data_IF_231933077284
#
_entry.id   IF_231933077284
#
_cell.length_a   1.000
_cell.length_b   1.000
_cell.length_c   1.000
_cell.angle_alpha   90.00
_cell.angle_beta   90.00
_cell.angle_gamma   90.00
#
_symmetry.space_group_name_H-M   'P 1'
#
loop_
_entity.id
_entity.type
_entity.pdbx_description
1 polymer ?
#
# COMPACT_ATOMS: atom_id res chain seq x y z
N UNK A 1 29.23 -2.18 5.74
CA UNK A 1 28.78 -1.25 4.56
C UNK A 1 27.51 -1.93 4.51
N UNK A 2 26.42 -1.10 4.45
CA UNK A 2 25.29 -1.72 3.70
C UNK A 2 24.41 -1.53 2.68
N UNK A 3 24.54 -3.11 2.24
CA UNK A 3 24.27 -3.44 0.75
C UNK A 3 23.09 -2.61 0.58
N UNK A 4 22.91 -2.48 -0.95
CA UNK A 4 21.54 -1.54 -1.54
C UNK A 4 21.02 -2.38 -1.46
N UNK A 5 19.72 -2.06 -1.23
CA UNK A 5 18.57 -3.02 -0.69
C UNK A 5 18.02 -2.95 -2.58
N UNK A 6 17.35 -4.26 -2.79
CA UNK A 6 16.74 -4.29 -3.82
C UNK A 6 15.27 -4.29 -4.00
N UNK A 7 14.61 -4.49 -4.44
CA UNK A 7 12.86 -4.00 -4.44
C UNK A 7 12.56 -5.43 -3.36
N UNK A 8 12.61 -6.29 -3.93
CA UNK A 8 12.66 -7.54 -3.30
C UNK A 8 13.17 -7.91 -1.47
N UNK A 9 14.69 -7.36 -1.49
CA UNK A 9 14.62 -7.07 0.05
C UNK A 9 14.17 -6.44 0.74
N UNK A 10 13.39 -5.62 0.38
CA UNK A 10 12.67 -4.45 0.99
C UNK A 10 11.55 -4.90 1.33
N UNK A 11 10.72 -5.72 0.65
CA UNK A 11 9.41 -6.36 0.80
C UNK A 11 9.82 -7.56 1.98
N UNK A 12 10.76 -8.13 1.79
CA UNK A 12 11.14 -9.17 2.89
C UNK A 12 11.74 -8.22 4.09
N UNK A 13 12.03 -7.76 4.52
CA UNK A 13 12.18 -6.57 5.50
C UNK A 13 11.14 -6.04 6.17
N UNK A 14 9.93 -5.73 4.83
CA UNK A 14 8.91 -4.90 5.62
C UNK A 14 8.08 -6.30 6.10
N UNK A 15 8.08 -7.31 5.65
CA UNK A 15 7.41 -8.61 6.15
C UNK A 15 7.96 -9.21 7.54
N UNK A 16 9.16 -8.68 7.92
CA UNK A 16 9.89 -9.35 8.77
C UNK A 16 9.56 -8.51 10.35
N UNK A 17 9.13 -6.70 10.00
CA UNK A 17 9.23 -6.28 10.49
C UNK A 17 7.83 -6.17 11.36
N UNK A 18 6.86 -6.50 9.94
CA UNK A 18 5.65 -6.55 10.57
C UNK A 18 5.31 -8.33 11.45
N UNK A 19 5.76 -9.06 10.86
CA UNK A 19 5.92 -10.04 11.49
C UNK A 19 6.80 -10.13 13.34
N UNK A 20 7.52 -9.56 13.52
CA UNK A 20 8.35 -8.95 14.72
C UNK A 20 7.14 -8.31 15.58
N UNK A 21 6.79 -7.23 14.75
CA UNK A 21 6.02 -6.46 15.71
C UNK A 21 4.84 -7.09 16.02
N UNK A 22 4.05 -8.02 15.23
CA UNK A 22 2.92 -8.45 15.36
C UNK A 22 3.33 -9.87 16.25
N UNK A 23 4.31 -10.34 17.16
CA UNK A 23 4.97 -11.09 17.75
C UNK A 23 4.81 -12.33 17.49
N UNK A 24 4.55 -12.75 16.41
CA UNK A 24 4.19 -14.36 15.45
C UNK A 24 5.51 -15.01 15.38
N UNK A 25 6.76 -13.82 15.35
CA UNK A 25 8.45 -14.61 14.78
C UNK A 25 9.06 -14.14 15.94
N UNK A 26 9.79 -14.95 16.59
CA UNK A 26 10.71 -14.66 17.78
C UNK A 26 12.25 -13.60 17.23
N UNK A 27 12.29 -12.59 17.08
CA UNK A 27 13.68 -12.00 16.71
C UNK A 27 15.25 -12.80 16.78
N UNK A 28 15.45 -13.16 15.95
CA UNK A 28 16.96 -13.56 15.48
C UNK A 28 18.03 -12.84 15.72
N UNK A 29 18.94 -13.27 16.03
CA UNK A 29 20.48 -12.07 15.91
C UNK A 29 20.51 -11.72 14.63
N UNK A 30 19.97 -12.54 13.50
CA UNK A 30 20.67 -11.95 12.04
C UNK A 30 19.38 -10.97 11.76
N UNK A 31 18.24 -10.85 12.45
CA UNK A 31 17.14 -10.05 12.27
C UNK A 31 17.32 -8.80 13.00
N UNK A 32 18.15 -8.84 13.92
CA UNK A 32 18.41 -7.75 15.07
C UNK A 32 18.96 -6.51 13.68
N UNK A 33 20.15 -7.18 13.49
CA UNK A 33 21.06 -6.15 11.98
C UNK A 33 20.14 -5.77 11.10
N UNK A 34 19.28 -6.66 10.97
CA UNK A 34 18.47 -6.19 9.20
C UNK A 34 17.62 -4.60 10.12
N UNK A 35 17.51 -5.26 11.76
CA UNK A 35 15.57 -4.10 12.39
C UNK A 35 16.80 -2.64 12.33
N UNK A 36 18.16 -2.94 12.91
CA UNK A 36 18.83 -1.34 13.07
C UNK A 36 19.42 -1.00 11.57
N UNK A 37 19.48 -1.38 10.57
CA UNK A 37 19.82 -1.10 9.62
C UNK A 37 18.57 -0.36 8.61
N UNK A 38 17.04 -1.29 9.09
CA UNK A 38 16.57 -0.85 8.11
C UNK A 38 15.19 -0.53 8.64
N UNK A 39 14.89 0.50 9.44
CA UNK A 39 13.91 0.86 10.87
C UNK A 39 12.96 1.28 9.65
N UNK A 40 11.69 0.93 10.30
CA UNK A 40 10.23 1.41 9.66
C UNK A 40 10.18 2.60 9.06
N UNK A 41 11.20 3.79 9.14
CA UNK A 41 11.17 5.74 8.97
C UNK A 41 12.00 4.80 7.51
N UNK A 42 13.21 4.27 7.82
CA UNK A 42 14.32 4.16 6.87
C UNK A 42 13.64 3.79 5.51
N UNK A 43 12.53 2.22 5.95
CA UNK A 43 12.32 2.08 4.50
C UNK A 43 11.09 2.43 4.06
N UNK A 44 10.37 3.48 4.74
CA UNK A 44 9.10 3.99 4.27
C UNK A 44 9.92 5.07 3.25
N UNK A 45 11.28 6.02 3.69
CA UNK A 45 11.76 6.73 3.14
C UNK A 45 12.70 6.00 2.24
N UNK A 46 12.87 4.97 1.75
CA UNK A 46 13.92 4.72 0.53
C UNK A 46 12.73 4.37 -0.10
N UNK A 47 11.92 3.66 0.09
CA UNK A 47 10.53 3.32 -1.00
C UNK A 47 10.06 4.57 -1.60
N UNK A 48 9.77 5.59 -1.12
CA UNK A 48 9.79 6.93 -1.51
C UNK A 48 10.55 7.77 -2.18
N UNK A 49 12.00 7.62 -2.43
CA UNK A 49 12.77 7.92 -3.57
C UNK A 49 12.86 7.65 -4.31
N UNK A 50 12.99 5.90 -4.16
CA UNK A 50 12.65 5.24 -5.49
C UNK A 50 12.43 4.95 -6.61
N UNK A 51 10.79 5.50 -6.69
CA UNK A 51 10.06 5.65 -7.77
C UNK A 51 8.98 6.72 -7.66
N UNK A 52 9.15 7.72 -8.40
CA UNK A 52 8.12 9.19 -8.61
C UNK A 52 7.00 8.85 -9.61
N UNK A 53 6.96 7.07 -9.86
CA UNK A 53 5.39 7.01 -10.60
C UNK A 53 4.84 5.97 -9.73
N UNK A 54 4.89 5.92 -8.25
CA UNK A 54 3.98 5.21 -7.36
C UNK A 54 4.50 6.06 -6.24
N UNK A 55 3.04 5.84 -5.23
CA UNK A 55 2.98 6.37 -3.95
C UNK A 55 3.62 5.36 -2.90
N UNK A 56 4.41 6.08 -1.93
CA UNK A 56 4.50 5.04 -1.18
C UNK A 56 3.18 5.21 -0.27
N UNK A 57 3.53 3.90 0.42
CA UNK A 57 2.67 2.96 1.62
C UNK A 57 3.14 4.56 3.11
N UNK A 58 2.04 4.50 3.71
CA UNK A 58 2.10 5.18 4.94
C UNK A 58 2.19 3.91 6.12
N UNK A 59 2.70 4.31 7.61
CA UNK A 59 2.90 3.10 8.18
C UNK A 59 1.66 2.61 8.94
N UNK A 60 1.14 1.37 8.93
CA UNK A 60 0.07 0.58 9.57
C UNK A 60 -0.74 2.11 10.72
N UNK A 61 -0.01 2.16 11.59
CA UNK A 61 -0.05 3.57 12.60
C UNK A 61 -0.36 4.86 12.73
N UNK A 62 -0.36 5.24 10.74
CA UNK A 62 -0.93 6.48 10.44
C UNK A 62 -2.34 6.76 10.68
N UNK A 63 -2.88 7.74 11.41
CA UNK A 63 -4.38 7.76 12.04
C UNK A 63 -5.01 8.04 10.97
N UNK A 64 -4.48 8.71 9.53
CA UNK A 64 -5.20 8.83 8.43
C UNK A 64 -5.57 7.30 7.98
N UNK A 65 -5.56 6.40 8.23
CA UNK A 65 -6.17 5.05 7.74
C UNK A 65 -7.17 5.24 8.78
N UNK A 66 -7.95 5.49 9.98
CA UNK A 66 -8.64 5.18 10.49
C UNK A 66 -10.11 6.34 10.19
N UNK A 67 -9.30 7.74 9.47
CA UNK A 67 -10.42 8.15 9.27
C UNK A 67 -11.52 8.39 7.91
N UNK A 68 -12.68 8.57 8.71
CA UNK A 68 -13.48 8.68 7.45
C UNK A 68 -13.40 9.56 6.22
N UNK A 69 -13.39 9.07 4.91
CA UNK A 69 -13.35 9.57 3.65
C UNK A 69 -14.56 10.01 3.44
N UNK A 70 -14.27 11.50 2.80
CA UNK A 70 -15.20 12.25 2.33
C UNK A 70 -15.45 11.53 1.01
N UNK A 71 -16.67 11.55 0.37
CA UNK A 71 -17.35 11.01 -1.45
C UNK A 71 -15.70 11.70 -2.22
N UNK A 72 -15.25 11.42 -3.46
CA UNK A 72 -14.56 11.85 -3.54
C UNK A 72 -14.57 12.67 -5.25
N UNK A 73 -14.02 13.27 -5.39
CA UNK A 73 -14.73 14.67 -6.26
C UNK A 73 -13.20 14.99 -7.20
N UNK A 74 -13.58 14.86 -8.96
CA UNK A 74 -12.00 15.90 -9.31
C UNK A 74 -11.19 16.98 -9.05
N UNK A 75 -12.25 17.88 -8.06
CA UNK A 75 -11.48 19.16 -7.60
C UNK A 75 -10.19 18.60 -6.61
N UNK A 76 -10.56 17.74 -5.66
CA UNK A 76 -9.34 16.77 -4.84
C UNK A 76 -8.15 16.82 -5.58
N UNK A 77 -8.29 16.74 -7.21
CA UNK A 77 -6.95 16.04 -7.23
C UNK A 77 -5.94 17.29 -7.71
N UNK A 78 -6.32 18.84 -7.64
CA UNK A 78 -5.98 19.91 -7.97
C UNK A 78 -5.14 20.13 -6.66
N UNK A 79 -5.75 19.92 -5.72
CA UNK A 79 -5.21 20.10 -3.93
C UNK A 79 -4.25 19.04 -3.71
N UNK A 80 -4.06 18.11 -4.78
CA UNK A 80 -2.83 16.79 -4.62
C UNK A 80 -1.72 17.24 -6.00
N UNK A 81 -2.11 18.26 -6.24
CA UNK A 81 -0.86 18.49 -7.72
C UNK A 81 -0.95 16.93 -9.18
N UNK A 82 -2.43 16.22 -9.00
CA UNK A 82 -2.57 15.11 -9.48
C UNK A 82 -3.27 15.69 -10.88
N UNK A 83 -3.09 15.23 -11.98
CA UNK A 83 -3.48 16.24 -13.52
C UNK A 83 -5.11 15.37 -13.24
N UNK A 84 -5.24 13.77 -13.67
CA UNK A 84 -6.66 13.41 -13.88
C UNK A 84 -6.25 12.05 -13.29
N UNK A 85 -7.78 11.46 -13.34
CA UNK A 85 -7.71 10.50 -12.69
C UNK A 85 -6.76 9.22 -13.23
N UNK A 86 -6.47 8.75 -14.44
CA UNK A 86 -5.92 8.32 -15.61
C UNK A 86 -4.55 8.16 -14.85
N UNK A 87 -3.75 9.46 -14.22
CA UNK A 87 -2.49 9.54 -13.62
C UNK A 87 -2.71 9.07 -12.28
N UNK A 88 -3.92 9.42 -11.70
CA UNK A 88 -4.03 8.52 -10.49
C UNK A 88 -3.58 6.85 -10.49
N UNK A 89 -4.64 6.62 -10.80
CA UNK A 89 -5.10 5.24 -11.24
C UNK A 89 -3.59 4.42 -11.30
N UNK A 90 -3.02 4.65 -12.58
CA UNK A 90 -2.07 4.36 -12.97
C UNK A 90 -0.62 4.32 -11.43
N UNK A 91 -0.43 5.50 -10.73
CA UNK A 91 0.25 5.57 -9.74
C UNK A 91 0.26 4.53 -8.78
N UNK A 92 -1.70 4.42 -8.53
CA UNK A 92 -2.34 3.33 -8.11
C UNK A 92 -1.93 1.82 -7.99
N UNK A 93 -1.98 2.05 -9.41
CA UNK A 93 -1.52 0.84 -9.48
C UNK A 93 -0.04 0.20 -9.65
N UNK A 94 0.56 1.08 -10.17
CA UNK A 94 1.86 0.79 -9.78
C UNK A 94 2.52 0.73 -8.46
N UNK A 95 1.83 1.78 -7.26
CA UNK A 95 2.34 1.25 -5.57
C UNK A 95 1.85 -0.26 -5.61
N UNK A 96 0.57 -0.82 -6.09
CA UNK A 96 0.22 -1.83 -6.22
C UNK A 96 0.90 -3.10 -6.25
N UNK A 97 1.36 -2.83 -7.21
CA UNK A 97 2.16 -3.71 -7.97
C UNK A 97 3.60 -3.78 -7.18
N UNK A 98 4.12 -2.66 -6.84
CA UNK A 98 5.21 -2.51 -6.32
C UNK A 98 5.07 -3.75 -4.58
N UNK A 99 4.24 -3.44 -4.15
CA UNK A 99 4.04 -3.69 -2.46
C UNK A 99 3.48 -5.02 -2.53
N UNK A 100 3.54 -5.86 -3.96
CA UNK A 100 2.85 -6.86 -4.07
C UNK A 100 1.39 -7.39 -4.06
N UNK A 101 0.82 -6.28 -3.87
CA UNK A 101 -0.89 -6.43 -3.70
C UNK A 101 -1.86 -7.16 -4.84
N UNK A 102 -2.59 -7.32 -4.58
CA UNK A 102 -4.02 -7.58 -5.00
C UNK A 102 -5.17 -6.29 -5.65
N UNK A 103 -4.73 -5.41 -4.48
CA UNK A 103 -5.58 -4.21 -3.97
C UNK A 103 -5.19 -3.18 -3.27
N UNK A 104 -5.87 -2.16 -3.21
CA UNK A 104 -4.64 -0.78 -2.79
C UNK A 104 -5.62 0.22 -2.99
N UNK A 105 -5.97 1.18 -1.80
CA UNK A 105 -6.59 1.53 -1.29
C UNK A 105 -6.07 3.53 -1.50
N UNK A 106 -6.82 4.78 -1.49
CA UNK A 106 -5.89 5.51 -1.83
C UNK A 106 -5.44 6.33 0.00
N UNK A 107 -6.17 5.46 0.70
CA UNK A 107 -6.08 6.26 2.03
C UNK A 107 -4.42 5.78 2.53
N UNK A 108 -4.42 4.07 2.08
CA UNK A 108 -3.30 3.16 2.52
C UNK A 108 -1.70 4.27 1.84
N UNK A 109 -1.76 5.10 0.97
CA UNK A 109 -0.49 5.69 0.42
C UNK A 109 -0.99 7.31 0.59
N UNK A 110 -1.86 7.20 1.77
CA UNK A 110 -1.81 9.09 2.37
C UNK A 110 -2.73 10.42 2.41
N UNK A 111 -3.17 9.28 0.49
CA UNK A 111 -4.21 10.36 -0.50
C UNK A 111 -5.65 9.88 0.32
N UNK A 112 -6.66 10.88 0.76
CA UNK A 112 -7.42 11.15 1.60
C UNK A 112 -8.89 10.88 0.70
N UNK A 113 -8.96 10.00 -0.53
CA UNK A 113 -9.51 9.46 -1.28
C UNK A 113 -10.74 8.63 -1.29
N UNK A 114 -12.10 8.84 -1.55
CA UNK A 114 -12.78 7.55 -1.59
C UNK A 114 -12.72 6.74 -2.83
N UNK A 115 -11.26 5.85 -2.74
CA UNK A 115 -11.19 5.23 -4.07
C UNK A 115 -10.10 3.94 -3.74
N UNK A 116 -10.60 2.48 -4.74
CA UNK A 116 -9.42 1.89 -4.86
C UNK A 116 -9.25 1.41 -5.83
N UNK A 117 -8.08 1.13 -6.16
CA UNK A 117 -7.53 -0.22 -7.32
C UNK A 117 -7.96 -1.63 -6.78
N UNK A 118 -7.81 -2.28 -7.74
CA UNK A 118 -7.82 -4.03 -7.88
C UNK A 118 -7.60 -4.57 -9.25
N UNK A 119 -6.97 -6.13 -8.83
CA UNK A 119 -6.91 -6.91 -10.10
C UNK A 119 -5.42 -7.10 -10.25
N UNK A 120 -5.09 -6.88 -11.55
CA UNK A 120 -3.40 -7.76 -12.04
C UNK A 120 -3.62 -8.91 -12.19
N UNK A 121 -4.19 -9.83 -10.79
CA UNK A 121 -4.01 -11.40 -10.55
C UNK A 121 -4.58 -11.80 -11.62
N UNK A 122 -3.61 -13.29 -12.49
CA UNK A 122 -4.38 -14.07 -13.20
C UNK A 122 -5.50 -14.76 -12.99
N UNK A 123 -5.84 -14.65 -11.77
CA UNK A 123 -7.23 -15.37 -11.04
C UNK A 123 -8.69 -14.47 -10.91
N UNK A 124 -8.25 -13.30 -11.17
CA UNK A 124 -8.84 -12.42 -10.47
C UNK A 124 -8.96 -11.91 -12.09
N UNK A 125 -10.47 -11.95 -12.58
CA UNK A 125 -11.45 -11.56 -13.85
C UNK A 125 -10.06 -11.67 -14.98
N UNK A 126 -9.57 -12.62 -15.12
CA UNK A 126 -8.13 -12.65 -16.27
C UNK A 126 -6.97 -11.53 -15.94
N UNK A 127 -6.62 -11.10 -14.77
CA UNK A 127 -5.41 -9.76 -14.77
C UNK A 127 -6.16 -8.03 -15.30
N UNK A 128 -7.17 -8.63 -15.35
CA UNK A 128 -8.13 -7.05 -15.33
C UNK A 128 -8.03 -6.38 -13.93
N UNK A 129 -7.49 -4.97 -14.26
CA UNK A 129 -7.49 -3.81 -13.53
C UNK A 129 -8.54 -3.36 -13.10
N UNK A 130 -9.13 -2.97 -11.66
CA UNK A 130 -10.44 -2.24 -12.44
C UNK A 130 -10.22 -1.04 -10.87
N UNK A 131 -10.26 0.26 -11.49
CA UNK A 131 -10.49 1.04 -10.70
C UNK A 131 -11.67 1.77 -10.41
N UNK A 132 -11.91 1.69 -9.01
CA UNK A 132 -13.05 2.06 -8.07
C UNK A 132 -13.20 3.27 -7.40
N UNK A 133 -14.36 4.31 -8.05
CA UNK A 133 -14.29 5.27 -7.87
C UNK A 133 -15.69 5.37 -6.59
N UNK A 134 -15.57 6.34 -5.24
CA UNK A 134 -17.06 6.07 -4.39
C UNK A 134 -17.44 5.17 -4.00
N UNK A 135 -17.47 3.85 -4.11
CA UNK A 135 -17.57 2.94 -3.71
C UNK A 135 -18.77 2.68 -2.48
N UNK A 136 -19.81 1.87 -3.00
CA UNK A 136 -20.75 1.59 -1.96
C UNK A 136 -21.25 0.00 -1.82
N UNK A 137 -21.51 -0.30 -0.29
CA UNK A 137 -21.67 -2.02 -0.47
C UNK A 137 -23.46 -1.40 -0.31
N UNK A 138 -23.55 -2.46 -1.62
CA UNK A 138 -24.85 -2.61 -1.76
C UNK A 138 -25.88 -3.72 -0.81
N UNK A 139 -25.22 -4.87 -0.19
CA UNK A 139 -25.35 -6.18 -0.26
C UNK A 139 -24.38 -6.91 0.68
N UNK A 140 -24.49 -7.86 1.03
CA UNK A 140 -23.32 -8.96 2.19
C UNK A 140 -24.26 -9.41 2.28
N UNK A 141 -23.37 -11.12 1.86
CA UNK A 141 -23.56 -12.49 2.18
C UNK A 141 -23.92 -12.46 3.57
N UNK A 142 -24.91 -13.73 4.10
CA UNK A 142 -25.00 -13.77 5.52
C UNK A 142 -23.63 -14.92 5.94
N UNK A 143 -22.70 -15.06 4.92
CA UNK A 143 -22.17 -16.44 4.74
C UNK A 143 -20.57 -15.93 5.35
N UNK A 144 -20.21 -16.49 6.89
CA UNK A 144 -18.94 -15.48 7.18
C UNK A 144 -18.07 -17.05 7.22
N UNK A 145 -16.80 -16.45 6.77
CA UNK A 145 -15.71 -17.50 6.69
C UNK A 145 -13.97 -17.53 8.44
N UNK A 146 -14.03 -18.25 8.69
CA UNK A 146 -13.36 -18.28 10.09
C UNK A 146 -11.60 -17.47 9.37
N UNK A 147 -11.25 -16.50 9.60
CA UNK A 147 -9.71 -16.79 9.08
C UNK A 147 -8.40 -16.41 10.16
#
# INVERSE_FOLDING_TARGET
>A
MAEKLTPAKIEEAAKHYENITSGKTPILEKDQGLLKETSHVDLHEHLKKKDPNAYPLIPPTDPRLLMKIAPFTDDMLKEFKIKDREELSKKMYNSMVKYGGIGLSANQVGLPFRMFVMGGHPQIEDGKVRNCFNPLIKDMSEETINM
#
